data_IF_065632320169
#
_entry.id   IF_065632320169
#
_cell.length_a   1.000
_cell.length_b   1.000
_cell.length_c   1.000
_cell.angle_alpha   90.00
_cell.angle_beta   90.00
_cell.angle_gamma   90.00
#
_symmetry.space_group_name_H-M   'P 1'
#
loop_
_entity.id
_entity.type
_entity.pdbx_description
1 polymer ?
2 non-polymer ?
3 non-polymer ?
4 non-polymer ?
5 water ?
#
# COMPACT_ATOMS: atom_id res chain seq x y z
N UNK A 15 18.35 -3.93 28.57
CA UNK A 15 18.23 -3.82 27.10
C UNK A 15 18.90 -2.57 26.53
N UNK A 16 19.29 -2.63 25.25
CA UNK A 16 19.76 -1.43 24.58
C UNK A 16 18.64 -0.41 24.45
N UNK A 17 19.01 0.87 24.49
CA UNK A 17 18.08 1.99 24.47
C UNK A 17 18.34 2.83 23.23
N UNK A 18 17.28 3.34 22.62
CA UNK A 18 17.38 4.29 21.52
C UNK A 18 16.47 5.47 21.82
N UNK A 19 17.05 6.67 21.86
CA UNK A 19 16.30 7.90 22.14
C UNK A 19 15.47 7.78 23.41
N UNK A 20 16.07 7.17 24.44
CA UNK A 20 15.43 7.00 25.72
C UNK A 20 14.41 5.89 25.80
N UNK A 21 14.15 5.18 24.71
CA UNK A 21 13.16 4.11 24.64
C UNK A 21 13.84 2.74 24.57
N UNK A 22 13.17 1.74 25.14
CA UNK A 22 13.65 0.38 25.03
C UNK A 22 13.60 -0.07 23.58
N UNK A 23 14.70 -0.64 23.09
CA UNK A 23 14.74 -1.26 21.76
C UNK A 23 15.46 -2.59 21.93
N UNK A 24 14.72 -3.58 22.41
CA UNK A 24 15.29 -4.80 23.00
C UNK A 24 15.39 -5.91 21.98
N UNK A 25 16.49 -5.97 21.22
CA UNK A 25 16.61 -6.90 20.11
C UNK A 25 17.81 -7.83 20.23
N UNK A 26 18.58 -7.76 21.31
CA UNK A 26 19.85 -8.46 21.37
C UNK A 26 19.75 -9.91 21.79
N UNK A 27 20.87 -10.65 21.67
CA UNK A 27 22.17 -10.19 21.21
C UNK A 27 22.43 -10.37 19.71
N UNK A 28 21.48 -10.98 19.00
CA UNK A 28 21.71 -11.27 17.58
C UNK A 28 21.87 -9.98 16.78
N UNK A 29 21.11 -8.95 17.13
CA UNK A 29 21.11 -7.69 16.40
C UNK A 29 21.76 -6.63 17.28
N UNK A 30 22.85 -6.04 16.78
CA UNK A 30 23.65 -5.07 17.51
C UNK A 30 23.89 -3.83 16.67
N UNK A 31 24.55 -2.84 17.28
CA UNK A 31 24.98 -1.60 16.62
C UNK A 31 23.80 -0.87 15.99
N UNK A 32 22.88 -0.45 16.86
CA UNK A 32 21.58 0.08 16.45
C UNK A 32 21.71 1.53 16.01
N UNK A 33 20.90 1.90 15.01
CA UNK A 33 20.79 3.29 14.56
C UNK A 33 19.34 3.64 14.25
N UNK A 34 18.87 4.77 14.76
CA UNK A 34 17.50 5.21 14.51
C UNK A 34 17.33 5.67 13.05
N UNK A 35 16.27 5.20 12.38
CA UNK A 35 16.04 5.56 10.99
C UNK A 35 14.63 6.06 10.70
N UNK A 36 13.73 6.17 11.68
CA UNK A 36 12.41 6.73 11.44
C UNK A 36 11.35 6.15 12.36
N UNK A 37 10.09 6.46 12.04
CA UNK A 37 8.94 6.07 12.86
C UNK A 37 7.94 5.19 12.14
N UNK A 38 7.56 4.07 12.78
CA UNK A 38 6.45 3.25 12.34
C UNK A 38 5.17 3.63 13.06
N UNK A 39 4.08 2.93 12.72
CA UNK A 39 2.76 3.32 13.20
C UNK A 39 2.62 3.08 14.70
N UNK A 40 3.28 2.05 15.23
CA UNK A 40 3.24 1.76 16.67
C UNK A 40 4.64 1.74 17.26
N UNK A 41 5.59 2.42 16.64
CA UNK A 41 6.91 2.52 17.22
C UNK A 41 7.95 3.03 16.25
N UNK A 42 9.18 3.06 16.73
CA UNK A 42 10.34 3.54 15.99
C UNK A 42 10.94 2.42 15.11
N UNK A 43 11.71 2.84 14.12
CA UNK A 43 12.39 1.93 13.20
C UNK A 43 13.89 2.17 13.33
N UNK A 44 14.65 1.10 13.49
CA UNK A 44 16.10 1.18 13.60
C UNK A 44 16.75 0.28 12.56
N UNK A 45 17.96 0.64 12.17
CA UNK A 45 18.82 -0.32 11.50
C UNK A 45 19.71 -0.99 12.54
N UNK A 46 20.21 -2.17 12.20
CA UNK A 46 20.99 -2.95 13.15
C UNK A 46 21.80 -3.98 12.39
N UNK A 47 22.94 -4.37 12.98
CA UNK A 47 23.75 -5.42 12.40
C UNK A 47 23.25 -6.79 12.85
N UNK A 48 22.92 -7.65 11.88
CA UNK A 48 22.54 -9.04 12.12
C UNK A 48 23.81 -9.88 12.23
N UNK A 49 24.14 -10.32 13.45
CA UNK A 49 25.39 -11.04 13.68
C UNK A 49 25.37 -12.46 13.14
N UNK A 50 24.20 -13.02 12.81
CA UNK A 50 24.17 -14.36 12.23
C UNK A 50 24.38 -14.32 10.71
N UNK A 51 23.61 -13.49 10.02
CA UNK A 51 23.73 -13.39 8.57
C UNK A 51 24.76 -12.36 8.14
N UNK A 52 25.34 -11.61 9.09
CA UNK A 52 26.43 -10.67 8.83
C UNK A 52 26.03 -9.61 7.82
N UNK A 53 24.85 -9.04 8.03
CA UNK A 53 24.34 -7.96 7.19
C UNK A 53 23.52 -7.04 8.08
N UNK A 54 23.43 -5.77 7.70
CA UNK A 54 22.57 -4.86 8.44
C UNK A 54 21.12 -5.02 7.97
N UNK A 55 20.18 -4.80 8.91
CA UNK A 55 18.76 -5.06 8.70
C UNK A 55 17.98 -3.86 9.23
N UNK A 56 16.71 -3.78 8.82
CA UNK A 56 15.73 -2.88 9.42
C UNK A 56 14.91 -3.61 10.47
N UNK A 57 14.62 -2.93 11.58
CA UNK A 57 13.78 -3.50 12.64
C UNK A 57 12.74 -2.46 13.04
N UNK A 58 11.46 -2.82 12.97
CA UNK A 58 10.41 -1.94 13.45
C UNK A 58 9.84 -2.47 14.77
N UNK A 59 9.75 -1.59 15.76
CA UNK A 59 9.19 -1.92 17.06
C UNK A 59 7.70 -1.62 17.06
N UNK A 60 6.90 -2.60 17.49
CA UNK A 60 5.44 -2.49 17.55
C UNK A 60 5.01 -2.68 18.99
N UNK A 61 4.13 -1.80 19.47
CA UNK A 61 3.60 -1.85 20.84
C UNK A 61 2.08 -1.76 20.75
N UNK A 62 1.40 -2.85 20.37
CA UNK A 62 -0.03 -2.73 20.03
C UNK A 62 -1.02 -3.17 21.11
N UNK A 63 -0.54 -3.76 22.21
CA UNK A 63 -1.43 -4.66 22.94
C UNK A 63 -2.47 -3.96 23.80
N UNK A 64 -2.40 -2.65 23.95
CA UNK A 64 -3.40 -1.95 24.76
C UNK A 64 -4.65 -1.60 23.98
N UNK A 65 -4.64 -1.77 22.65
CA UNK A 65 -5.77 -1.39 21.81
C UNK A 65 -6.11 -2.47 20.79
N UNK A 66 -7.39 -2.83 20.78
CA UNK A 66 -7.90 -3.86 19.88
C UNK A 66 -7.57 -3.55 18.43
N UNK A 67 -7.73 -2.28 18.01
CA UNK A 67 -7.50 -1.96 16.61
C UNK A 67 -6.02 -2.08 16.24
N UNK A 68 -5.12 -1.74 17.16
CA UNK A 68 -3.70 -1.89 16.88
C UNK A 68 -3.33 -3.37 16.74
N UNK A 69 -3.90 -4.22 17.61
CA UNK A 69 -3.66 -5.65 17.53
C UNK A 69 -4.14 -6.20 16.21
N UNK A 70 -5.28 -5.69 15.70
CA UNK A 70 -5.80 -6.15 14.43
C UNK A 70 -4.79 -5.90 13.31
N UNK A 71 -4.29 -4.66 13.24
CA UNK A 71 -3.35 -4.28 12.19
C UNK A 71 -2.08 -5.12 12.26
N UNK A 72 -1.60 -5.41 13.48
CA UNK A 72 -0.37 -6.18 13.65
C UNK A 72 -0.60 -7.64 13.23
N UNK A 73 -1.69 -8.23 13.66
CA UNK A 73 -1.97 -9.62 13.30
C UNK A 73 -2.15 -9.77 11.80
N UNK A 74 -2.93 -8.85 11.20
CA UNK A 74 -3.14 -8.83 9.76
C UNK A 74 -1.82 -8.91 8.99
N UNK A 75 -0.90 -7.97 9.25
CA UNK A 75 0.37 -7.97 8.51
C UNK A 75 1.15 -9.26 8.73
N UNK A 76 1.21 -9.74 9.98
CA UNK A 76 2.00 -10.94 10.24
C UNK A 76 1.43 -12.13 9.49
N UNK A 77 0.09 -12.32 9.54
CA UNK A 77 -0.50 -13.45 8.84
C UNK A 77 -0.23 -13.39 7.35
N UNK A 78 -0.38 -12.20 6.75
CA UNK A 78 -0.19 -12.06 5.31
C UNK A 78 1.27 -12.32 4.93
N UNK A 79 2.20 -11.65 5.61
CA UNK A 79 3.60 -11.73 5.20
C UNK A 79 4.24 -13.08 5.51
N UNK A 80 3.71 -13.83 6.47
CA UNK A 80 4.25 -15.16 6.69
C UNK A 80 3.81 -16.12 5.59
N UNK A 81 2.77 -15.79 4.84
CA UNK A 81 2.38 -16.60 3.70
C UNK A 81 3.04 -16.14 2.39
N UNK A 82 3.17 -14.83 2.20
CA UNK A 82 3.71 -14.28 0.96
C UNK A 82 5.22 -14.51 0.82
N UNK A 83 5.66 -14.79 -0.42
CA UNK A 83 7.07 -14.75 -0.79
C UNK A 83 7.15 -14.18 -2.21
N UNK A 84 7.73 -12.99 -2.33
CA UNK A 84 7.82 -12.33 -3.63
C UNK A 84 8.92 -11.28 -3.63
N UNK A 85 9.63 -11.17 -4.76
CA UNK A 85 10.77 -10.25 -4.88
C UNK A 85 10.40 -8.78 -4.66
N UNK A 86 9.14 -8.40 -4.96
CA UNK A 86 8.73 -7.00 -4.87
C UNK A 86 7.86 -6.72 -3.66
N UNK A 87 7.92 -7.59 -2.64
CA UNK A 87 7.23 -7.42 -1.37
C UNK A 87 8.27 -7.62 -0.27
N UNK A 88 8.38 -6.66 0.65
CA UNK A 88 9.42 -6.82 1.67
C UNK A 88 8.90 -7.80 2.71
N UNK A 89 9.62 -8.91 2.88
CA UNK A 89 9.16 -9.98 3.74
C UNK A 89 9.58 -9.79 5.18
N UNK A 90 9.20 -10.77 6.00
CA UNK A 90 9.59 -10.83 7.41
C UNK A 90 10.74 -11.82 7.54
N UNK A 91 11.91 -11.31 7.96
CA UNK A 91 13.09 -12.16 8.17
C UNK A 91 13.08 -12.85 9.53
N UNK A 92 12.51 -12.19 10.52
CA UNK A 92 12.59 -12.63 11.91
C UNK A 92 11.58 -11.82 12.69
N UNK A 93 11.08 -12.40 13.77
CA UNK A 93 10.21 -11.68 14.70
C UNK A 93 10.76 -11.91 16.10
N UNK A 94 10.97 -10.83 16.83
CA UNK A 94 11.54 -10.84 18.18
C UNK A 94 10.45 -10.47 19.18
N UNK A 95 10.29 -11.28 20.22
CA UNK A 95 9.39 -10.98 21.33
C UNK A 95 9.74 -11.87 22.50
N UNK A 96 9.23 -11.49 23.66
CA UNK A 96 9.46 -12.24 24.89
C UNK A 96 9.02 -13.70 24.76
N UNK A 97 9.55 -14.59 25.60
CA UNK A 97 9.21 -16.02 25.46
C UNK A 97 7.81 -16.39 25.95
N UNK A 98 7.14 -15.52 26.70
CA UNK A 98 5.82 -15.84 27.24
C UNK A 98 4.85 -14.72 26.95
N UNK A 99 3.56 -15.04 26.87
CA UNK A 99 2.57 -13.99 26.64
C UNK A 99 2.63 -12.96 27.77
N UNK A 100 2.83 -13.43 29.01
CA UNK A 100 2.83 -12.55 30.17
C UNK A 100 3.91 -11.50 30.04
N UNK A 101 5.06 -11.87 29.49
CA UNK A 101 6.19 -10.96 29.39
C UNK A 101 6.21 -10.18 28.08
N UNK A 102 5.31 -10.46 27.15
CA UNK A 102 5.41 -9.88 25.81
C UNK A 102 4.69 -8.54 25.83
N UNK A 103 5.45 -7.47 25.65
CA UNK A 103 4.91 -6.13 25.64
C UNK A 103 5.08 -5.48 24.29
N UNK A 104 6.15 -5.81 23.60
CA UNK A 104 6.45 -5.29 22.28
C UNK A 104 6.74 -6.46 21.37
N UNK A 105 6.67 -6.19 20.07
CA UNK A 105 7.05 -7.14 19.04
C UNK A 105 7.94 -6.40 18.06
N UNK A 106 9.06 -7.00 17.68
CA UNK A 106 9.98 -6.40 16.70
C UNK A 106 9.97 -7.24 15.43
N UNK A 107 9.72 -6.60 14.29
CA UNK A 107 9.75 -7.28 13.00
C UNK A 107 11.01 -6.85 12.26
N UNK A 108 11.80 -7.85 11.86
CA UNK A 108 13.09 -7.67 11.20
C UNK A 108 12.90 -7.87 9.70
N UNK A 109 13.39 -6.91 8.91
CA UNK A 109 13.19 -6.93 7.48
C UNK A 109 14.47 -6.46 6.78
N UNK A 110 14.55 -6.68 5.47
CA UNK A 110 15.70 -6.22 4.70
C UNK A 110 15.91 -4.72 4.89
N UNK A 111 17.18 -4.31 4.98
CA UNK A 111 17.51 -2.90 5.03
C UNK A 111 17.60 -2.36 3.61
N UNK A 112 16.73 -1.42 3.29
CA UNK A 112 16.72 -0.76 2.00
C UNK A 112 17.47 0.56 2.12
N UNK A 113 17.63 1.26 0.99
CA UNK A 113 18.37 2.51 0.98
C UNK A 113 17.46 3.72 1.20
N UNK A 114 16.25 3.69 0.62
CA UNK A 114 15.38 4.85 0.68
C UNK A 114 13.96 4.39 0.35
N UNK A 115 13.04 5.34 0.22
CA UNK A 115 11.69 5.04 -0.25
C UNK A 115 11.32 6.11 -1.26
N UNK A 116 10.23 5.86 -2.00
CA UNK A 116 9.90 6.73 -3.11
C UNK A 116 9.48 8.12 -2.63
N UNK A 117 8.88 8.22 -1.45
CA UNK A 117 8.56 9.53 -0.88
C UNK A 117 9.81 10.37 -0.70
N UNK A 118 10.83 9.80 -0.04
CA UNK A 118 12.07 10.53 0.16
C UNK A 118 12.75 10.86 -1.16
N UNK A 119 12.77 9.90 -2.08
CA UNK A 119 13.41 10.11 -3.37
C UNK A 119 12.76 11.25 -4.13
N UNK A 120 11.42 11.29 -4.16
CA UNK A 120 10.76 12.31 -4.97
C UNK A 120 10.87 13.71 -4.38
N UNK A 121 11.27 13.84 -3.10
CA UNK A 121 11.51 15.17 -2.54
C UNK A 121 12.59 15.92 -3.30
N UNK A 122 13.63 15.22 -3.77
CA UNK A 122 14.79 15.88 -4.36
C UNK A 122 15.25 15.35 -5.71
N UNK A 123 14.81 14.17 -6.15
CA UNK A 123 15.37 13.53 -7.34
C UNK A 123 14.35 13.42 -8.47
N UNK A 124 14.75 13.90 -9.64
CA UNK A 124 13.99 13.69 -10.85
C UNK A 124 14.27 12.31 -11.42
N UNK A 125 13.22 11.63 -11.85
CA UNK A 125 13.34 10.27 -12.36
C UNK A 125 13.46 10.31 -13.88
N UNK A 126 14.39 9.54 -14.43
CA UNK A 126 14.40 9.33 -15.87
C UNK A 126 13.18 8.48 -16.27
N UNK A 127 12.83 8.54 -17.56
CA UNK A 127 11.73 7.71 -18.03
C UNK A 127 12.03 6.23 -17.80
N UNK A 128 13.31 5.82 -17.95
CA UNK A 128 13.64 4.43 -17.71
C UNK A 128 13.43 4.04 -16.26
N UNK A 129 13.71 4.94 -15.31
CA UNK A 129 13.44 4.65 -13.91
C UNK A 129 11.95 4.55 -13.64
N UNK A 130 11.18 5.48 -14.21
CA UNK A 130 9.73 5.46 -14.00
C UNK A 130 9.16 4.14 -14.48
N UNK A 131 9.59 3.71 -15.67
CA UNK A 131 9.10 2.45 -16.26
C UNK A 131 9.49 1.26 -15.38
N UNK A 132 10.73 1.20 -14.95
CA UNK A 132 11.18 0.08 -14.12
C UNK A 132 10.48 0.08 -12.75
N UNK A 133 10.33 1.25 -12.13
CA UNK A 133 9.64 1.31 -10.83
C UNK A 133 8.19 0.85 -11.00
N UNK A 134 7.51 1.36 -12.04
CA UNK A 134 6.10 1.03 -12.23
C UNK A 134 5.95 -0.45 -12.51
N UNK A 135 6.85 -1.02 -13.33
CA UNK A 135 6.80 -2.46 -13.58
C UNK A 135 6.87 -3.23 -12.27
N UNK A 136 7.83 -2.85 -11.40
CA UNK A 136 8.00 -3.59 -10.15
C UNK A 136 6.80 -3.42 -9.23
N UNK A 137 6.22 -2.21 -9.18
CA UNK A 137 5.01 -2.01 -8.38
C UNK A 137 3.90 -2.95 -8.87
N UNK A 138 3.68 -2.99 -10.18
CA UNK A 138 2.61 -3.82 -10.73
C UNK A 138 2.91 -5.31 -10.63
N UNK A 139 4.19 -5.68 -10.72
CA UNK A 139 4.55 -7.08 -10.55
C UNK A 139 4.23 -7.57 -9.14
N UNK A 140 4.57 -6.76 -8.13
CA UNK A 140 4.22 -7.11 -6.76
C UNK A 140 2.72 -7.07 -6.54
N UNK A 141 2.05 -6.08 -7.12
CA UNK A 141 0.59 -5.98 -6.96
C UNK A 141 -0.12 -7.16 -7.62
N UNK A 142 0.40 -7.68 -8.73
CA UNK A 142 -0.23 -8.85 -9.34
C UNK A 142 -0.22 -10.02 -8.35
N UNK A 143 0.91 -10.22 -7.67
CA UNK A 143 0.99 -11.30 -6.69
C UNK A 143 -0.01 -11.08 -5.56
N UNK A 144 -0.03 -9.86 -5.00
CA UNK A 144 -0.97 -9.51 -3.94
C UNK A 144 -2.41 -9.80 -4.34
N UNK A 145 -2.83 -9.25 -5.49
CA UNK A 145 -4.21 -9.46 -5.91
C UNK A 145 -4.50 -10.91 -6.25
N UNK A 146 -3.50 -11.64 -6.77
CA UNK A 146 -3.70 -13.06 -7.03
C UNK A 146 -3.94 -13.86 -5.75
N UNK A 147 -3.56 -13.32 -4.59
CA UNK A 147 -3.84 -13.94 -3.31
C UNK A 147 -5.19 -13.51 -2.76
N UNK A 148 -5.98 -12.79 -3.55
CA UNK A 148 -7.29 -12.29 -3.12
C UNK A 148 -7.16 -11.23 -2.03
N UNK A 149 -6.02 -10.54 -1.98
CA UNK A 149 -5.74 -9.51 -0.97
C UNK A 149 -5.69 -8.14 -1.64
N UNK A 150 -6.14 -7.13 -0.90
CA UNK A 150 -6.04 -5.72 -1.28
C UNK A 150 -5.05 -5.04 -0.34
N UNK A 151 -4.07 -4.32 -0.89
CA UNK A 151 -3.13 -3.62 -0.02
C UNK A 151 -3.80 -2.45 0.72
N UNK A 152 -4.49 -1.57 -0.01
CA UNK A 152 -5.35 -0.50 0.51
C UNK A 152 -4.58 0.65 1.14
N UNK A 153 -3.26 0.74 0.99
CA UNK A 153 -2.58 1.97 1.40
C UNK A 153 -1.31 2.17 0.57
N UNK A 154 -1.41 1.94 -0.74
CA UNK A 154 -0.25 2.17 -1.60
C UNK A 154 0.01 3.67 -1.74
N UNK A 155 1.26 4.06 -1.53
CA UNK A 155 1.68 5.45 -1.57
C UNK A 155 3.19 5.46 -1.63
N UNK A 156 3.81 6.56 -2.07
CA UNK A 156 5.27 6.54 -2.21
C UNK A 156 6.04 6.08 -0.98
N UNK A 157 5.63 6.47 0.23
CA UNK A 157 6.40 6.09 1.42
C UNK A 157 6.28 4.61 1.78
N UNK A 158 5.42 3.86 1.09
CA UNK A 158 5.36 2.41 1.26
C UNK A 158 6.06 1.66 0.12
N UNK A 159 6.89 2.36 -0.65
CA UNK A 159 7.62 1.74 -1.76
C UNK A 159 9.09 1.94 -1.45
N UNK A 160 9.76 0.89 -0.99
CA UNK A 160 11.16 0.95 -0.61
C UNK A 160 12.06 0.61 -1.81
N UNK A 161 13.26 1.21 -1.87
CA UNK A 161 14.24 1.00 -2.93
C UNK A 161 15.59 0.67 -2.31
N UNK A 162 16.31 -0.29 -2.88
CA UNK A 162 17.69 -0.50 -2.44
C UNK A 162 18.63 0.27 -3.36
N UNK A 163 19.94 0.04 -3.22
CA UNK A 163 20.91 0.89 -3.92
C UNK A 163 20.96 0.60 -5.41
N UNK A 164 20.39 -0.51 -5.87
CA UNK A 164 20.35 -0.82 -7.29
C UNK A 164 18.91 -0.69 -7.81
N UNK A 165 18.08 0.04 -7.07
CA UNK A 165 16.73 0.38 -7.46
C UNK A 165 15.76 -0.82 -7.59
N UNK A 166 16.07 -1.89 -6.87
CA UNK A 166 15.07 -2.94 -6.62
C UNK A 166 13.99 -2.36 -5.72
N UNK A 167 12.73 -2.59 -6.08
CA UNK A 167 11.59 -2.00 -5.39
C UNK A 167 10.82 -3.06 -4.60
N UNK A 168 10.44 -2.71 -3.36
CA UNK A 168 9.65 -3.61 -2.51
C UNK A 168 8.51 -2.87 -1.82
N UNK A 169 7.35 -3.52 -1.77
CA UNK A 169 6.14 -2.94 -1.17
C UNK A 169 6.12 -3.23 0.33
N UNK A 170 5.90 -2.17 1.14
CA UNK A 170 5.90 -2.21 2.59
C UNK A 170 4.47 -2.05 3.13
N UNK A 171 4.25 -2.58 4.32
CA UNK A 171 3.09 -2.41 5.20
C UNK A 171 1.79 -3.06 4.74
N UNK A 172 1.49 -4.23 5.30
CA UNK A 172 0.22 -4.90 5.05
C UNK A 172 -0.73 -4.83 6.23
N UNK A 173 -0.55 -3.85 7.11
CA UNK A 173 -1.41 -3.70 8.26
C UNK A 173 -2.80 -3.17 7.94
N UNK A 174 -2.98 -2.55 6.77
CA UNK A 174 -4.28 -2.01 6.35
C UNK A 174 -4.97 -2.89 5.31
N UNK A 175 -4.37 -4.02 4.97
CA UNK A 175 -4.86 -4.88 3.90
C UNK A 175 -6.19 -5.54 4.29
N UNK A 176 -6.88 -6.05 3.28
CA UNK A 176 -8.13 -6.81 3.46
C UNK A 176 -8.20 -7.90 2.41
N UNK A 177 -9.00 -8.92 2.70
CA UNK A 177 -9.38 -9.90 1.68
C UNK A 177 -10.46 -9.28 0.80
N UNK A 178 -10.27 -9.36 -0.51
CA UNK A 178 -11.22 -8.75 -1.44
C UNK A 178 -12.64 -9.28 -1.25
N UNK A 179 -13.63 -8.41 -1.47
CA UNK A 179 -15.02 -8.77 -1.25
C UNK A 179 -15.91 -7.93 -2.15
N UNK A 180 -15.83 -8.13 -3.47
CA UNK A 180 -16.53 -7.22 -4.38
C UNK A 180 -18.04 -7.27 -4.23
N UNK A 181 -18.60 -8.41 -3.81
CA UNK A 181 -20.05 -8.47 -3.71
C UNK A 181 -20.62 -7.68 -2.54
N UNK A 182 -19.79 -7.23 -1.59
CA UNK A 182 -20.26 -6.43 -0.47
C UNK A 182 -19.59 -5.07 -0.38
N UNK A 183 -19.26 -4.48 -1.53
CA UNK A 183 -18.46 -3.26 -1.59
C UNK A 183 -19.31 -1.98 -1.54
N UNK A 184 -20.60 -2.06 -1.86
CA UNK A 184 -21.42 -0.85 -1.96
C UNK A 184 -21.78 -0.28 -0.58
N UNK A 185 -21.72 1.03 -0.46
CA UNK A 185 -22.12 1.73 0.75
C UNK A 185 -22.60 3.14 0.39
N UNK A 186 -22.79 3.97 1.42
CA UNK A 186 -23.34 5.30 1.25
C UNK A 186 -22.31 6.40 1.00
N UNK A 187 -22.83 7.62 0.98
CA UNK A 187 -22.10 8.82 0.50
C UNK A 187 -21.33 9.47 1.65
N UNK A 188 -20.04 9.76 1.42
CA UNK A 188 -19.19 10.51 2.36
C UNK A 188 -19.01 9.78 3.69
N UNK A 189 -18.92 8.44 3.64
CA UNK A 189 -18.76 7.71 4.90
C UNK A 189 -17.44 6.98 5.04
N UNK A 190 -16.80 6.58 3.93
CA UNK A 190 -15.66 5.67 3.95
C UNK A 190 -14.33 6.42 3.89
N UNK A 191 -13.27 5.75 4.39
CA UNK A 191 -12.05 6.45 4.75
C UNK A 191 -10.78 5.72 4.27
N UNK A 192 -10.93 4.71 3.40
CA UNK A 192 -9.84 3.82 3.02
C UNK A 192 -8.65 4.58 2.42
N UNK A 193 -7.44 4.06 2.67
CA UNK A 193 -6.20 4.58 2.11
C UNK A 193 -5.81 5.96 2.65
N UNK A 194 -4.71 6.50 2.13
CA UNK A 194 -4.23 7.83 2.50
C UNK A 194 -4.79 8.85 1.51
N UNK A 195 -5.21 10.02 2.02
CA UNK A 195 -6.08 10.91 1.25
C UNK A 195 -5.68 11.10 -0.22
N UNK A 196 -4.42 11.48 -0.48
CA UNK A 196 -4.04 11.85 -1.84
C UNK A 196 -4.12 10.66 -2.81
N UNK A 197 -4.14 9.43 -2.30
CA UNK A 197 -4.06 8.20 -3.08
C UNK A 197 -5.39 7.45 -3.07
N UNK A 198 -6.45 8.11 -2.63
CA UNK A 198 -7.78 7.53 -2.39
C UNK A 198 -8.70 7.71 -3.61
N UNK A 199 -9.26 6.60 -4.09
CA UNK A 199 -10.06 6.61 -5.33
C UNK A 199 -11.35 7.40 -5.12
N UNK A 200 -11.90 7.99 -6.19
CA UNK A 200 -13.12 8.80 -6.01
C UNK A 200 -14.26 8.01 -5.40
N UNK A 201 -14.42 6.73 -5.76
CA UNK A 201 -15.57 5.99 -5.25
C UNK A 201 -15.55 5.79 -3.75
N UNK A 202 -14.39 5.92 -3.10
CA UNK A 202 -14.35 5.84 -1.64
C UNK A 202 -15.26 6.90 -1.02
N UNK A 203 -15.32 8.07 -1.65
CA UNK A 203 -16.04 9.20 -1.10
C UNK A 203 -17.53 9.10 -1.50
N UNK A 204 -17.84 8.27 -2.50
CA UNK A 204 -19.15 8.22 -3.14
C UNK A 204 -19.98 7.01 -2.69
N UNK A 205 -19.45 5.80 -2.87
CA UNK A 205 -20.29 4.62 -2.63
C UNK A 205 -19.53 3.32 -2.40
N UNK A 206 -18.23 3.34 -2.03
CA UNK A 206 -17.44 2.12 -1.98
C UNK A 206 -16.74 1.99 -0.64
N UNK A 207 -16.77 0.77 -0.07
CA UNK A 207 -16.01 0.41 1.12
C UNK A 207 -14.53 0.11 0.86
N UNK A 208 -14.08 0.14 -0.39
CA UNK A 208 -12.68 -0.19 -0.65
C UNK A 208 -12.36 -1.67 -0.59
N UNK A 209 -13.29 -2.52 -1.01
CA UNK A 209 -13.18 -3.97 -0.96
C UNK A 209 -12.96 -4.60 -2.33
N UNK A 210 -12.65 -3.80 -3.35
CA UNK A 210 -12.35 -4.38 -4.66
C UNK A 210 -10.95 -3.93 -5.09
N UNK A 211 -10.37 -4.73 -5.99
CA UNK A 211 -8.98 -4.57 -6.42
C UNK A 211 -8.72 -3.23 -7.11
N UNK A 212 -9.76 -2.63 -7.72
CA UNK A 212 -9.60 -1.35 -8.39
C UNK A 212 -9.19 -0.23 -7.45
N UNK A 213 -9.34 -0.41 -6.13
CA UNK A 213 -8.90 0.62 -5.20
C UNK A 213 -7.38 0.78 -5.26
N UNK A 214 -6.70 -0.34 -5.41
CA UNK A 214 -5.24 -0.31 -5.46
C UNK A 214 -4.75 0.25 -6.79
N UNK A 215 -5.45 -0.06 -7.89
CA UNK A 215 -4.98 0.44 -9.18
C UNK A 215 -5.04 1.97 -9.21
N UNK A 216 -6.08 2.56 -8.62
CA UNK A 216 -6.15 4.01 -8.52
C UNK A 216 -4.90 4.55 -7.81
N UNK A 217 -4.54 3.95 -6.67
CA UNK A 217 -3.36 4.44 -5.95
C UNK A 217 -2.12 4.35 -6.83
N UNK A 218 -1.94 3.25 -7.58
CA UNK A 218 -0.77 3.16 -8.46
C UNK A 218 -0.79 4.27 -9.52
N UNK A 219 -1.97 4.60 -10.07
CA UNK A 219 -2.04 5.70 -11.02
C UNK A 219 -1.61 7.01 -10.41
N UNK A 220 -2.01 7.27 -9.17
CA UNK A 220 -1.57 8.47 -8.47
C UNK A 220 -0.06 8.50 -8.31
N UNK A 221 0.53 7.33 -8.02
CA UNK A 221 1.99 7.24 -7.84
C UNK A 221 2.69 7.48 -9.16
N UNK A 222 2.18 6.90 -10.25
CA UNK A 222 2.77 7.16 -11.56
C UNK A 222 2.77 8.66 -11.87
N UNK A 223 1.64 9.34 -11.63
CA UNK A 223 1.59 10.78 -11.89
C UNK A 223 2.64 11.53 -11.08
N UNK A 224 2.80 11.15 -9.80
CA UNK A 224 3.78 11.80 -8.93
C UNK A 224 5.22 11.53 -9.40
N UNK A 225 5.50 10.34 -9.92
CA UNK A 225 6.81 10.03 -10.52
C UNK A 225 7.09 10.91 -11.73
N UNK A 226 6.04 11.29 -12.47
CA UNK A 226 6.24 12.09 -13.69
C UNK A 226 6.58 13.55 -13.41
N UNK A 227 6.17 14.09 -12.26
CA UNK A 227 6.34 15.52 -11.98
C UNK A 227 6.85 15.86 -10.59
N UNK A 228 7.08 14.88 -9.71
CA UNK A 228 7.52 15.12 -8.32
C UNK A 228 6.51 15.91 -7.49
N UNK A 229 5.24 16.01 -7.90
CA UNK A 229 4.19 16.62 -7.09
C UNK A 229 2.97 15.71 -7.07
N UNK A 230 2.24 15.63 -5.96
CA UNK A 230 1.01 14.82 -5.97
C UNK A 230 -0.01 15.40 -6.94
N UNK A 231 -0.66 14.52 -7.70
CA UNK A 231 -1.54 14.99 -8.75
C UNK A 231 -2.87 15.48 -8.18
N UNK A 232 -3.32 14.90 -7.06
CA UNK A 232 -4.60 15.26 -6.43
C UNK A 232 -4.36 15.66 -4.98
N UNK A 233 -3.82 16.86 -4.72
CA UNK A 233 -3.43 17.23 -3.34
C UNK A 233 -4.57 17.81 -2.50
N UNK A 234 -5.58 17.00 -2.21
CA UNK A 234 -6.68 17.50 -1.37
C UNK A 234 -6.17 18.00 -0.04
N UNK A 235 -6.78 19.09 0.46
CA UNK A 235 -6.33 19.68 1.73
C UNK A 235 -6.97 19.03 2.94
N UNK A 236 -7.99 18.23 2.74
CA UNK A 236 -8.73 17.53 3.79
C UNK A 236 -9.66 16.54 3.07
N UNK A 237 -10.31 15.68 3.87
CA UNK A 237 -11.11 14.58 3.33
C UNK A 237 -12.09 15.04 2.25
N UNK A 238 -12.85 16.11 2.54
CA UNK A 238 -13.88 16.54 1.59
C UNK A 238 -13.30 17.22 0.36
N UNK A 239 -12.08 17.75 0.45
CA UNK A 239 -11.47 18.43 -0.70
C UNK A 239 -10.97 17.46 -1.77
N UNK A 240 -10.77 16.18 -1.43
CA UNK A 240 -10.08 15.27 -2.36
C UNK A 240 -10.86 15.10 -3.66
N UNK A 241 -12.18 14.92 -3.59
CA UNK A 241 -12.97 14.76 -4.80
C UNK A 241 -12.92 16.00 -5.69
N UNK A 242 -12.81 17.20 -5.09
CA UNK A 242 -12.66 18.43 -5.88
C UNK A 242 -11.44 18.35 -6.81
N UNK A 243 -10.31 17.87 -6.29
CA UNK A 243 -9.09 17.81 -7.10
C UNK A 243 -9.22 16.73 -8.18
N UNK A 244 -9.86 15.60 -7.85
CA UNK A 244 -10.02 14.55 -8.84
C UNK A 244 -10.90 15.02 -9.99
N UNK A 245 -12.08 15.58 -9.67
CA UNK A 245 -12.96 16.06 -10.73
C UNK A 245 -12.38 17.26 -11.47
N UNK A 246 -11.55 18.08 -10.81
CA UNK A 246 -10.96 19.21 -11.53
C UNK A 246 -10.01 18.81 -12.64
N UNK A 247 -9.50 17.58 -12.61
CA UNK A 247 -8.62 17.08 -13.67
C UNK A 247 -9.35 16.11 -14.61
N UNK A 248 -10.09 15.15 -14.05
CA UNK A 248 -10.84 14.21 -14.91
C UNK A 248 -12.04 14.87 -15.59
N UNK A 249 -12.57 15.93 -15.02
CA UNK A 249 -13.79 16.53 -15.55
C UNK A 249 -15.03 15.77 -15.08
N UNK A 250 -16.18 16.27 -15.51
CA UNK A 250 -17.45 15.69 -15.09
C UNK A 250 -17.60 14.26 -15.58
N UNK A 251 -18.08 13.34 -14.74
CA UNK A 251 -18.32 11.98 -15.21
C UNK A 251 -19.44 11.91 -16.25
N UNK A 252 -19.34 10.91 -17.14
CA UNK A 252 -20.32 10.73 -18.20
C UNK A 252 -21.66 10.24 -17.65
N UNK A 253 -22.69 10.31 -18.49
CA UNK A 253 -23.98 9.73 -18.12
C UNK A 253 -23.85 8.26 -17.78
N UNK A 254 -23.13 7.50 -18.62
CA UNK A 254 -22.98 6.07 -18.37
C UNK A 254 -22.35 5.82 -17.01
N UNK A 255 -21.32 6.61 -16.67
CA UNK A 255 -20.65 6.41 -15.39
C UNK A 255 -21.54 6.81 -14.23
N UNK A 256 -22.36 7.84 -14.40
CA UNK A 256 -23.28 8.21 -13.35
C UNK A 256 -24.37 7.16 -13.17
N UNK A 257 -24.82 6.56 -14.28
CA UNK A 257 -25.85 5.51 -14.18
C UNK A 257 -25.35 4.27 -13.46
N UNK A 258 -24.03 4.16 -13.31
CA UNK A 258 -23.44 3.04 -12.61
C UNK A 258 -23.44 3.29 -11.10
N UNK A 259 -23.78 4.52 -10.70
CA UNK A 259 -23.90 4.87 -9.29
C UNK A 259 -25.38 4.93 -8.93
N UNK A 260 -25.89 3.86 -8.31
CA UNK A 260 -27.31 3.89 -8.00
C UNK A 260 -27.64 4.74 -6.75
N UNK A 261 -26.70 4.86 -5.81
CA UNK A 261 -26.94 5.62 -4.58
C UNK A 261 -27.31 7.06 -4.90
N UNK A 262 -28.47 7.49 -4.39
CA UNK A 262 -29.04 8.77 -4.83
C UNK A 262 -28.26 9.94 -4.29
N UNK A 263 -27.79 9.87 -3.04
CA UNK A 263 -27.06 10.99 -2.48
C UNK A 263 -25.77 11.23 -3.27
N UNK A 264 -25.04 10.15 -3.59
CA UNK A 264 -23.81 10.28 -4.36
C UNK A 264 -24.08 10.80 -5.77
N UNK A 265 -25.03 10.18 -6.48
CA UNK A 265 -25.31 10.59 -7.85
C UNK A 265 -25.81 12.02 -7.90
N UNK A 266 -26.73 12.40 -7.01
CA UNK A 266 -27.26 13.77 -7.03
C UNK A 266 -26.22 14.80 -6.65
N UNK A 267 -25.27 14.47 -5.77
CA UNK A 267 -24.17 15.40 -5.53
C UNK A 267 -23.42 15.67 -6.85
N UNK A 268 -23.09 14.61 -7.59
CA UNK A 268 -22.36 14.83 -8.83
C UNK A 268 -23.20 15.59 -9.84
N UNK A 269 -24.51 15.31 -9.89
CA UNK A 269 -25.39 15.99 -10.84
C UNK A 269 -25.57 17.47 -10.51
N UNK A 270 -25.38 17.85 -9.25
CA UNK A 270 -25.53 19.23 -8.78
C UNK A 270 -24.35 20.12 -9.15
N UNK A 271 -23.24 19.53 -9.66
CA UNK A 271 -22.03 20.30 -9.94
C UNK A 271 -22.10 20.92 -11.33
N UNK A 272 -21.51 22.10 -11.52
CA UNK A 272 -21.36 22.65 -12.88
C UNK A 272 -20.46 21.74 -13.70
N UNK A 273 -20.64 21.79 -15.02
CA UNK A 273 -19.79 21.01 -15.91
C UNK A 273 -18.34 21.42 -15.77
N UNK A 274 -17.44 20.42 -15.69
CA UNK A 274 -16.00 20.60 -15.72
C UNK A 274 -15.41 19.80 -16.87
N UNK A 275 -14.49 20.42 -17.63
CA UNK A 275 -13.80 19.76 -18.72
C UNK A 275 -12.62 18.93 -18.19
N UNK A 276 -12.34 17.83 -18.88
CA UNK A 276 -11.13 17.05 -18.63
C UNK A 276 -9.90 17.89 -18.99
N UNK A 277 -8.87 17.82 -18.15
CA UNK A 277 -7.58 18.45 -18.44
C UNK A 277 -6.71 17.39 -19.13
N UNK A 278 -6.19 17.66 -20.33
CA UNK A 278 -5.41 16.63 -21.04
C UNK A 278 -4.12 16.28 -20.29
N UNK A 279 -3.84 14.98 -20.21
CA UNK A 279 -2.62 14.56 -19.50
C UNK A 279 -1.37 15.16 -20.12
N UNK A 280 -1.36 15.36 -21.43
CA UNK A 280 -0.12 15.87 -22.02
C UNK A 280 0.07 17.37 -21.78
N UNK A 281 -0.98 18.08 -21.31
CA UNK A 281 -0.80 19.45 -20.85
C UNK A 281 -0.29 19.51 -19.41
N UNK A 282 -0.71 18.55 -18.57
CA UNK A 282 -0.17 18.45 -17.22
C UNK A 282 1.26 17.96 -17.20
N UNK A 283 1.61 17.09 -18.15
CA UNK A 283 2.90 16.38 -18.19
C UNK A 283 3.48 16.46 -19.59
N UNK A 284 3.90 17.66 -20.03
CA UNK A 284 4.38 17.81 -21.41
C UNK A 284 5.68 17.08 -21.74
N UNK A 285 6.46 16.62 -20.77
CA UNK A 285 7.70 15.90 -21.08
C UNK A 285 7.54 14.38 -20.95
N UNK A 286 6.34 13.92 -20.60
CA UNK A 286 6.14 12.49 -20.35
C UNK A 286 6.04 11.68 -21.65
N UNK A 287 6.47 10.42 -21.57
CA UNK A 287 6.27 9.42 -22.62
C UNK A 287 4.78 9.25 -22.91
N UNK A 288 4.40 9.28 -24.19
CA UNK A 288 2.96 9.23 -24.47
C UNK A 288 2.36 7.88 -24.10
N UNK A 289 3.15 6.80 -24.15
CA UNK A 289 2.69 5.50 -23.70
C UNK A 289 2.44 5.49 -22.20
N UNK A 290 3.30 6.20 -21.43
CA UNK A 290 3.09 6.35 -19.99
C UNK A 290 1.76 7.05 -19.73
N UNK A 291 1.44 8.11 -20.48
CA UNK A 291 0.20 8.84 -20.25
C UNK A 291 -1.03 8.02 -20.64
N UNK A 292 -0.91 7.17 -21.65
CA UNK A 292 -2.03 6.30 -22.00
C UNK A 292 -2.33 5.33 -20.89
N UNK A 293 -1.27 4.77 -20.30
CA UNK A 293 -1.47 3.88 -19.16
C UNK A 293 -1.99 4.66 -17.96
N UNK A 294 -1.43 5.85 -17.68
CA UNK A 294 -1.92 6.69 -16.59
C UNK A 294 -3.43 6.92 -16.70
N UNK A 295 -3.90 7.26 -17.90
CA UNK A 295 -5.33 7.49 -18.12
C UNK A 295 -6.16 6.26 -17.78
N UNK A 296 -5.69 5.08 -18.17
CA UNK A 296 -6.40 3.84 -17.87
C UNK A 296 -6.41 3.52 -16.37
N UNK A 297 -5.35 3.87 -15.64
CA UNK A 297 -5.37 3.64 -14.18
C UNK A 297 -6.23 4.68 -13.46
N UNK A 298 -6.22 5.93 -13.92
CA UNK A 298 -7.02 6.98 -13.28
C UNK A 298 -8.35 7.17 -13.98
N UNK A 299 -9.04 6.07 -14.24
CA UNK A 299 -10.37 6.09 -14.84
C UNK A 299 -11.38 6.23 -13.72
N UNK A 300 -12.36 7.12 -13.89
CA UNK A 300 -13.31 7.42 -12.82
C UNK A 300 -14.16 6.19 -12.43
N UNK A 301 -14.73 5.51 -13.42
CA UNK A 301 -15.58 4.34 -13.19
C UNK A 301 -14.72 3.12 -12.80
N UNK A 302 -14.85 2.58 -11.58
CA UNK A 302 -13.93 1.50 -11.19
C UNK A 302 -14.13 0.23 -12.01
N UNK A 303 -15.31 0.01 -12.58
CA UNK A 303 -15.52 -1.16 -13.43
C UNK A 303 -14.79 -1.02 -14.76
N UNK A 304 -14.53 0.21 -15.23
CA UNK A 304 -13.81 0.40 -16.48
C UNK A 304 -12.30 0.55 -16.26
N UNK A 305 -11.88 0.72 -15.02
CA UNK A 305 -10.48 0.91 -14.69
C UNK A 305 -9.64 -0.33 -15.04
N UNK A 306 -8.44 -0.10 -15.59
CA UNK A 306 -7.56 -1.20 -15.97
C UNK A 306 -7.24 -2.06 -14.75
N UNK A 307 -7.15 -3.41 -14.96
CA UNK A 307 -6.73 -4.33 -13.91
C UNK A 307 -5.23 -4.60 -13.99
N UNK A 308 -4.68 -5.20 -12.93
CA UNK A 308 -3.22 -5.30 -12.82
C UNK A 308 -2.59 -6.08 -13.98
N UNK A 309 -3.20 -7.19 -14.40
CA UNK A 309 -2.59 -7.99 -15.47
C UNK A 309 -2.65 -7.29 -16.83
N UNK A 310 -3.68 -6.49 -17.06
CA UNK A 310 -3.73 -5.64 -18.25
C UNK A 310 -2.67 -4.55 -18.21
N UNK A 311 -2.48 -3.94 -17.04
CA UNK A 311 -1.46 -2.90 -16.91
C UNK A 311 -0.08 -3.46 -17.21
N UNK A 312 0.22 -4.68 -16.72
CA UNK A 312 1.54 -5.27 -17.02
C UNK A 312 1.75 -5.47 -18.52
N UNK A 313 0.67 -5.70 -19.27
CA UNK A 313 0.74 -5.99 -20.70
C UNK A 313 0.66 -4.74 -21.55
N UNK A 314 0.60 -3.57 -20.92
CA UNK A 314 0.47 -2.32 -21.66
C UNK A 314 1.79 -2.01 -22.39
N UNK A 315 1.73 -1.42 -23.61
CA UNK A 315 2.98 -1.13 -24.36
C UNK A 315 4.04 -0.35 -23.60
N UNK A 316 3.66 0.51 -22.64
CA UNK A 316 4.66 1.25 -21.88
C UNK A 316 5.66 0.31 -21.20
N UNK A 317 5.20 -0.87 -20.78
CA UNK A 317 6.03 -1.82 -20.02
C UNK A 317 6.58 -2.97 -20.88
N UNK A 318 6.53 -2.86 -22.20
CA UNK A 318 6.88 -3.98 -23.07
C UNK A 318 8.32 -4.47 -22.89
N UNK A 319 9.23 -3.61 -22.42
CA UNK A 319 10.62 -4.03 -22.25
C UNK A 319 10.78 -5.04 -21.12
N UNK A 320 9.83 -5.09 -20.20
CA UNK A 320 9.90 -5.89 -18.97
C UNK A 320 8.90 -7.03 -18.93
N UNK A 321 7.77 -6.86 -19.61
CA UNK A 321 6.65 -7.78 -19.50
C UNK A 321 7.06 -9.20 -19.82
N UNK A 322 6.80 -10.11 -18.88
CA UNK A 322 7.08 -11.53 -19.09
C UNK A 322 6.21 -12.31 -18.12
N UNK A 323 5.03 -12.77 -18.59
CA UNK A 323 4.06 -13.39 -17.66
C UNK A 323 4.59 -14.60 -16.92
N UNK A 324 5.48 -15.37 -17.54
CA UNK A 324 6.09 -16.54 -16.88
C UNK A 324 7.07 -16.14 -15.79
N UNK A 325 7.45 -14.87 -15.70
CA UNK A 325 8.30 -14.36 -14.63
C UNK A 325 7.57 -13.33 -13.78
N UNK A 326 6.23 -13.42 -13.75
CA UNK A 326 5.36 -12.56 -12.96
C UNK A 326 4.48 -13.49 -12.11
N UNK A 327 5.04 -14.03 -11.03
CA UNK A 327 4.37 -15.14 -10.33
C UNK A 327 3.12 -14.74 -9.56
N UNK A 328 2.29 -15.75 -9.28
CA UNK A 328 1.09 -15.58 -8.47
C UNK A 328 1.19 -16.44 -7.21
N UNK A 329 0.27 -16.18 -6.29
CA UNK A 329 0.33 -16.77 -4.96
C UNK A 329 -0.11 -18.23 -5.01
N UNK A 330 0.60 -19.07 -4.27
CA UNK A 330 0.24 -20.49 -4.23
C UNK A 330 -1.05 -20.72 -3.47
N UNK A 331 -1.29 -19.94 -2.41
CA UNK A 331 -2.38 -20.17 -1.45
C UNK A 331 -3.13 -18.86 -1.19
N UNK A 332 -4.08 -18.50 -2.06
CA UNK A 332 -4.88 -17.29 -1.82
C UNK A 332 -5.68 -17.35 -0.53
N UNK A 333 -5.92 -16.18 0.05
CA UNK A 333 -6.79 -16.08 1.23
C UNK A 333 -8.25 -16.15 0.80
N UNK A 334 -8.97 -17.17 1.28
CA UNK A 334 -10.31 -17.44 0.78
C UNK A 334 -11.36 -16.56 1.43
N UNK A 335 -11.20 -16.21 2.70
CA UNK A 335 -12.08 -15.25 3.35
C UNK A 335 -11.26 -14.39 4.31
N UNK A 336 -11.84 -13.27 4.74
CA UNK A 336 -11.12 -12.43 5.68
C UNK A 336 -11.01 -13.14 7.03
N UNK A 337 -10.05 -12.70 7.80
CA UNK A 337 -9.65 -13.37 9.02
C UNK A 337 -10.68 -13.22 10.13
N UNK A 338 -11.74 -12.44 9.91
CA UNK A 338 -12.81 -12.24 10.89
C UNK A 338 -12.22 -11.81 12.25
N UNK A 339 -11.28 -10.87 12.16
CA UNK A 339 -10.58 -10.36 13.33
C UNK A 339 -11.46 -9.44 14.19
N UNK A 340 -12.57 -8.94 13.66
CA UNK A 340 -13.36 -8.03 14.46
C UNK A 340 -14.21 -8.76 15.48
N UNK A 341 -14.60 -8.03 16.52
CA UNK A 341 -15.22 -8.53 17.75
C UNK A 341 -14.26 -9.34 18.60
N UNK A 342 -13.10 -9.73 18.05
CA UNK A 342 -12.08 -10.40 18.87
C UNK A 342 -11.51 -9.39 19.86
N UNK A 343 -11.62 -9.62 21.16
CA UNK A 343 -11.00 -8.70 22.12
C UNK A 343 -9.48 -8.75 21.99
N UNK A 344 -8.85 -7.72 22.52
CA UNK A 344 -7.39 -7.59 22.39
C UNK A 344 -6.66 -8.74 23.07
N UNK A 345 -7.26 -9.35 24.10
CA UNK A 345 -6.59 -10.50 24.74
C UNK A 345 -6.48 -11.68 23.79
N UNK A 346 -7.55 -11.96 23.04
CA UNK A 346 -7.48 -13.08 22.11
C UNK A 346 -6.54 -12.76 20.96
N UNK A 347 -6.45 -11.49 20.57
CA UNK A 347 -5.56 -11.11 19.48
C UNK A 347 -4.10 -11.20 19.90
N UNK A 348 -3.81 -10.81 21.14
CA UNK A 348 -2.46 -10.99 21.66
C UNK A 348 -2.06 -12.46 21.64
N UNK A 349 -2.99 -13.33 22.03
CA UNK A 349 -2.74 -14.77 21.97
C UNK A 349 -2.46 -15.22 20.55
N UNK A 350 -3.24 -14.73 19.58
CA UNK A 350 -3.02 -15.10 18.18
C UNK A 350 -1.68 -14.56 17.66
N UNK A 351 -1.32 -13.34 18.05
CA UNK A 351 -0.02 -12.81 17.65
C UNK A 351 1.10 -13.67 18.25
N UNK A 352 0.96 -14.02 19.52
CA UNK A 352 1.95 -14.89 20.16
C UNK A 352 2.11 -16.22 19.40
N UNK A 353 0.98 -16.83 19.01
CA UNK A 353 1.05 -18.12 18.31
C UNK A 353 1.61 -17.97 16.90
N UNK A 354 1.25 -16.90 16.19
CA UNK A 354 1.71 -16.71 14.82
C UNK A 354 3.21 -16.41 14.76
N UNK A 355 3.79 -15.90 15.85
CA UNK A 355 5.22 -15.55 15.88
C UNK A 355 6.08 -16.63 16.53
N UNK A 356 5.50 -17.76 16.92
CA UNK A 356 6.23 -18.78 17.66
C UNK A 356 7.32 -19.44 16.80
N UNK A 357 7.14 -19.50 15.48
CA UNK A 357 8.10 -20.18 14.62
C UNK A 357 9.49 -19.55 14.66
N UNK A 358 9.62 -18.33 15.19
CA UNK A 358 10.90 -17.64 15.19
C UNK A 358 11.65 -17.79 16.51
N UNK A 359 11.06 -18.44 17.50
CA UNK A 359 11.76 -18.60 18.76
C UNK A 359 12.81 -19.69 18.65
N UNK A 360 13.95 -19.54 19.36
CA UNK A 360 14.94 -20.61 19.57
C UNK A 360 14.36 -21.78 20.38
X LIG B 1 -8.11 12.42 5.71
X LIG B 1 -8.91 12.98 6.79
X LIG B 1 -8.28 10.98 5.76
X LIG B 1 -6.70 12.72 5.94
X LIG B 1 -8.52 12.90 4.40
X LIG C 1 -11.68 -3.66 -18.22
X LIG C 1 -11.22 -4.60 -17.18
X LIG C 1 -13.14 -3.61 -18.23
X LIG C 1 -11.20 -4.07 -19.54
X LIG C 1 -11.17 -2.34 -17.92
X LIG D 1 4.17 -18.80 -2.96
X LIG D 1 2.95 -17.94 -3.07
X LIG D 1 5.57 -17.95 -3.74
X LIG D 1 4.73 -18.83 -1.24
X LIG E 1 -5.46 -11.55 -9.96
X LIG E 1 -6.19 -10.40 -9.39
X LIG E 1 -6.14 -11.88 -11.61
X LIG E 1 -3.72 -11.03 -10.33
X LIG F 1 17.14 1.64 -15.85
X LIG F 1 16.50 2.58 -14.88
X LIG F 1 18.93 1.65 -15.65
X LIG F 1 16.73 -0.07 -15.38
X LIG G 1 10.23 -1.38 8.25
X LIG G 1 9.93 -0.76 6.89
X LIG G 1 8.57 -0.09 6.80
X LIG G 1 11.59 3.99 8.00
X LIG G 1 11.71 2.87 7.30
X LIG G 1 12.95 2.39 6.65
X LIG G 1 14.00 3.29 6.53
X LIG G 1 15.21 2.91 5.94
X LIG G 1 15.39 1.63 5.47
X LIG G 1 9.00 4.90 6.62
X LIG G 1 8.12 0.40 5.42
X LIG G 1 7.90 4.28 5.75
X LIG G 1 8.33 2.90 5.29
X LIG G 1 7.40 1.73 5.40
X LIG G 1 9.07 4.20 7.97
X LIG G 1 10.38 4.44 8.74
X LIG G 1 14.37 0.70 5.58
X LIG G 1 13.12 1.05 6.17
X LIG G 1 12.12 -0.05 6.23
X LIG G 1 9.46 2.75 4.84
X LIG G 1 6.69 4.26 6.46
X LIG G 1 8.72 6.29 6.84
X LIG G 1 16.22 3.82 5.83
X LIG G 1 14.59 -0.55 5.11
X LIG G 1 12.40 -1.18 5.94
X LIG G 1 10.90 0.31 6.64
#
# INVERSE_FOLDING_TARGET
HHHHHHMAAAAAAGPEMVRGQVFDVGPRYTNLSYIGEGAYGMVCSAYDNLNKVRVAIKKISPFEHQTYCQRTLREIKILLRFRHENIIGINDIIRAPTIEQMKDVYIVQDLMETDLYKLLKTQHLSNDHICYFLYQILRGLKYIHSANVLHRDLKPSNLLLNTTCDLKICDFGLARVADPDHDHTGFLTEYVATRWYRAPEIMLNSKGYTKSIDIWSVGCILAEMLSNRPIFPGKHYLDQLNHILGILGSPSQEDLNCIINLKARNYLLSLPHKNKVPWNRLFPNADSKALDLLDKMLTFNPHKRIEVEQALAHPYLEQYYDPSDEPIAEAPFKFDMELDDLPKEKLKELIFEETARFQPGYRS
SO4 S O1 O2 O3 O4
SO4 S O1 O2 O3 O4
DMS S O C1 C2
DMS S O C1 C2
DMS S O C1 C2
WMN C1 C2 C3 C11 C12 C13 C14 C15 C16 C8 C4 C7 C6 C5 C9 C10 C17 C18 C19 O1 O2 O3 O4 O5 O6 O7
#
